data_IF_827515895591
#
_entry.id   IF_827515895591
#
_cell.length_a   1.000
_cell.length_b   1.000
_cell.length_c   1.000
_cell.angle_alpha   90.00
_cell.angle_beta   90.00
_cell.angle_gamma   90.00
#
_symmetry.space_group_name_H-M   'P 1'
#
loop_
_entity.id
_entity.type
_entity.pdbx_description
1 polymer ?
#
# COMPACT_ATOMS: atom_id res chain seq x y z
N UNK A 1 28.75 -9.22 -19.51
CA UNK A 1 28.83 -10.59 -19.35
C UNK A 1 28.47 -11.47 -21.32
N UNK A 2 28.93 -12.43 -20.69
CA UNK A 2 28.62 -13.14 -22.06
C UNK A 2 27.47 -13.81 -22.59
N UNK A 3 26.81 -14.13 -23.75
CA UNK A 3 25.32 -14.29 -23.31
C UNK A 3 25.07 -15.67 -22.95
N UNK A 4 26.26 -16.80 -22.85
CA UNK A 4 26.02 -17.80 -22.71
C UNK A 4 26.34 -17.66 -21.25
N UNK A 5 26.82 -17.00 -20.20
CA UNK A 5 26.90 -16.58 -18.79
C UNK A 5 25.48 -16.19 -18.34
N UNK A 6 25.03 -15.45 -18.96
CA UNK A 6 23.54 -14.56 -18.43
C UNK A 6 22.42 -15.58 -18.99
N UNK A 7 22.23 -16.68 -19.76
CA UNK A 7 21.72 -17.76 -19.69
C UNK A 7 21.36 -18.77 -18.85
N UNK A 8 22.70 -19.05 -17.93
CA UNK A 8 23.12 -19.96 -17.35
C UNK A 8 22.26 -19.27 -15.69
N UNK A 9 22.88 -18.03 -15.50
CA UNK A 9 22.08 -16.97 -14.13
C UNK A 9 20.74 -17.20 -14.23
N UNK A 10 20.15 -16.89 -15.95
CA UNK A 10 18.21 -17.20 -16.05
C UNK A 10 17.70 -18.14 -15.67
N UNK A 11 18.74 -19.32 -15.82
CA UNK A 11 18.06 -20.79 -15.79
C UNK A 11 18.11 -20.94 -14.18
N UNK A 12 19.35 -20.65 -13.39
CA UNK A 12 19.39 -20.34 -11.91
C UNK A 12 18.09 -19.83 -11.85
N UNK A 13 18.47 -18.60 -11.47
CA UNK A 13 16.96 -17.63 -11.24
C UNK A 13 15.74 -18.64 -11.60
N UNK A 14 15.20 -18.80 -12.36
CA UNK A 14 14.00 -19.45 -12.23
C UNK A 14 13.82 -21.24 -11.91
N UNK A 15 14.93 -21.69 -11.65
CA UNK A 15 14.91 -22.82 -10.88
C UNK A 15 14.58 -22.82 -9.97
N UNK A 16 15.29 -21.39 -9.30
CA UNK A 16 15.84 -21.63 -7.73
C UNK A 16 14.43 -21.23 -6.90
N UNK A 17 13.55 -20.01 -7.90
CA UNK A 17 12.26 -19.41 -7.70
C UNK A 17 11.71 -20.27 -7.84
N UNK A 18 11.20 -21.84 -8.49
CA UNK A 18 10.23 -22.21 -8.34
C UNK A 18 10.63 -24.09 -7.43
N UNK A 19 11.84 -24.49 -7.98
CA UNK A 19 12.01 -25.42 -6.67
C UNK A 19 12.75 -24.97 -5.35
N UNK A 20 13.30 -24.25 -5.33
CA UNK A 20 13.89 -23.96 -3.86
C UNK A 20 13.12 -22.52 -3.18
N UNK A 21 12.06 -22.50 -3.64
CA UNK A 21 11.23 -21.26 -2.81
C UNK A 21 10.87 -21.47 -1.69
N UNK A 22 10.65 -20.92 -0.91
CA UNK A 22 9.98 -20.93 0.30
C UNK A 22 8.52 -20.11 0.55
N UNK A 23 7.97 -19.72 -0.75
CA UNK A 23 7.05 -18.38 -0.37
C UNK A 23 5.55 -19.71 0.43
N UNK A 24 5.52 -20.68 -0.04
CA UNK A 24 4.34 -21.25 1.22
C UNK A 24 4.87 -21.29 2.70
N UNK A 25 5.86 -21.18 3.11
CA UNK A 25 6.76 -21.28 4.48
C UNK A 25 6.15 -19.66 5.00
N UNK A 26 6.79 -18.63 4.13
CA UNK A 26 6.86 -16.96 4.63
C UNK A 26 5.22 -16.80 4.46
N UNK A 27 4.47 -17.42 3.88
CA UNK A 27 2.86 -17.36 3.63
C UNK A 27 2.42 -17.90 4.82
N UNK A 28 2.76 -19.23 5.06
CA UNK A 28 1.75 -19.46 6.53
C UNK A 28 2.51 -18.88 7.93
N UNK A 29 3.51 -18.80 8.21
CA UNK A 29 4.25 -18.11 8.85
C UNK A 29 3.37 -16.27 9.22
N UNK A 30 3.39 -15.49 7.97
CA UNK A 30 3.08 -13.96 8.00
C UNK A 30 1.52 -13.96 7.99
N UNK A 31 0.89 -15.08 7.50
CA UNK A 31 -0.91 -14.94 7.56
C UNK A 31 -1.46 -15.37 8.43
N UNK A 32 -0.92 -16.73 8.93
CA UNK A 32 -1.78 -17.60 9.63
C UNK A 32 -1.14 -18.08 11.62
N UNK A 33 0.23 -17.66 11.22
CA UNK A 33 0.85 -17.62 12.92
C UNK A 33 0.97 -16.48 13.03
N UNK A 34 1.29 -15.35 12.56
CA UNK A 34 1.34 -14.21 13.30
C UNK A 34 -0.26 -13.31 12.75
N UNK A 35 -0.31 -13.22 11.68
CA UNK A 35 -1.78 -12.62 10.97
C UNK A 35 -2.09 -11.23 11.29
N UNK A 36 -3.04 -10.45 12.00
CA UNK A 36 -2.97 -9.22 11.59
C UNK A 36 -1.80 -8.43 12.13
N UNK A 37 -1.42 -7.47 12.03
CA UNK A 37 0.20 -6.47 12.07
C UNK A 37 -0.41 -5.11 11.88
N UNK A 38 -0.83 -4.42 12.04
CA UNK A 38 -1.11 -3.52 12.69
C UNK A 38 0.48 -2.18 12.69
N UNK A 39 0.63 -1.48 11.95
CA UNK A 39 1.96 -0.53 12.43
C UNK A 39 2.44 -0.21 13.86
N UNK A 40 3.27 -0.97 14.79
CA UNK A 40 3.58 -0.40 16.22
C UNK A 40 2.72 -0.91 17.29
N UNK A 41 2.37 -2.66 16.48
CA UNK A 41 1.45 -3.58 17.65
C UNK A 41 3.13 -4.34 17.96
N UNK A 42 2.38 -5.20 18.59
CA UNK A 42 3.38 -6.69 18.99
C UNK A 42 3.69 -7.04 18.03
N UNK A 43 2.55 -7.30 17.09
CA UNK A 43 2.93 -8.45 15.79
C UNK A 43 3.26 -7.79 14.65
N UNK A 44 3.37 -6.54 14.80
CA UNK A 44 4.73 -5.93 13.66
C UNK A 44 5.82 -5.78 14.02
N UNK A 45 6.37 -6.07 15.41
CA UNK A 45 7.74 -5.98 15.70
C UNK A 45 8.06 -7.67 15.64
N UNK A 46 7.02 -8.47 16.11
CA UNK A 46 7.40 -10.12 15.25
C UNK A 46 7.57 -10.28 14.32
N UNK A 47 6.62 -9.54 13.18
CA UNK A 47 7.31 -9.69 11.36
C UNK A 47 8.23 -8.87 11.73
N UNK A 48 8.68 -7.81 11.96
CA UNK A 48 9.90 -7.45 11.59
C UNK A 48 11.13 -8.15 12.15
N UNK A 49 11.17 -8.83 13.35
CA UNK A 49 12.35 -9.90 13.82
C UNK A 49 12.20 -11.16 12.87
N UNK A 50 10.70 -11.66 12.69
CA UNK A 50 10.97 -12.63 11.36
C UNK A 50 11.87 -12.39 10.40
N UNK A 51 11.77 -11.38 9.33
CA UNK A 51 12.19 -11.05 8.38
C UNK A 51 13.54 -10.41 8.52
N UNK A 52 13.93 -10.21 9.65
CA UNK A 52 15.41 -9.95 9.64
C UNK A 52 15.96 -11.63 9.88
N UNK A 53 15.24 -12.36 11.03
CA UNK A 53 16.14 -13.40 10.45
C UNK A 53 15.96 -14.59 9.47
N UNK A 54 14.94 -14.29 8.83
CA UNK A 54 15.12 -14.84 7.33
C UNK A 54 15.70 -14.10 6.60
N UNK A 55 16.66 -13.06 6.26
CA UNK A 55 17.31 -12.17 6.08
C UNK A 55 18.54 -12.69 6.14
N UNK A 56 19.23 -12.92 7.39
CA UNK A 56 20.43 -13.83 8.17
C UNK A 56 20.60 -14.97 7.96
N UNK A 57 19.33 -16.11 7.82
CA UNK A 57 19.75 -17.33 7.87
C UNK A 57 19.89 -17.38 5.91
N UNK A 58 19.35 -16.55 5.04
CA UNK A 58 20.02 -16.52 3.71
C UNK A 58 21.08 -15.75 3.39
N UNK A 59 22.19 -15.61 4.17
CA UNK A 59 23.11 -14.80 4.28
C UNK A 59 23.44 -13.57 3.73
N UNK A 60 22.47 -12.69 3.85
CA UNK A 60 22.40 -11.23 3.51
C UNK A 60 23.39 -10.79 4.39
N UNK A 61 23.80 -9.47 3.66
CA UNK A 61 24.45 -8.57 4.65
C UNK A 61 23.60 -7.64 5.53
N UNK A 62 24.49 -7.68 7.10
CA UNK A 62 23.91 -6.44 7.58
C UNK A 62 22.67 -6.65 8.00
N UNK A 63 21.84 -7.74 8.44
CA UNK A 63 20.48 -7.32 8.12
C UNK A 63 19.72 -6.95 9.72
N UNK A 64 18.94 -5.66 10.03
CA UNK A 64 18.77 -5.47 11.23
C UNK A 64 17.75 -4.69 10.89
N UNK A 65 16.76 -4.24 12.39
CA UNK A 65 15.47 -3.56 12.29
C UNK A 65 16.28 -2.11 12.50
N UNK A 66 14.59 -1.56 11.98
CA UNK A 66 15.27 -0.02 12.38
C UNK A 66 13.88 0.88 12.65
N UNK A 67 14.03 0.87 13.83
CA UNK A 67 13.05 1.68 14.98
C UNK A 67 12.89 2.81 14.09
N UNK A 68 11.26 3.19 14.71
CA UNK A 68 11.08 4.43 13.92
C UNK A 68 9.69 5.14 15.31
N UNK A 69 9.56 6.35 15.24
CA UNK A 69 8.00 6.56 16.31
C UNK A 69 7.38 6.35 15.33
N UNK A 70 5.75 6.16 15.65
CA UNK A 70 4.37 6.26 15.11
C UNK A 70 3.26 6.50 15.74
N UNK A 71 2.58 6.96 15.60
CA UNK A 71 1.52 7.54 15.66
C UNK A 71 0.32 6.76 14.97
N UNK A 72 -0.04 5.45 16.03
CA UNK A 72 -0.94 4.66 16.11
C UNK A 72 -2.46 4.88 16.23
N UNK A 73 -3.24 4.03 16.01
CA UNK A 73 -4.75 4.01 16.38
C UNK A 73 -4.57 2.52 16.99
N UNK A 74 -5.47 2.39 17.65
CA UNK A 74 -6.33 1.25 18.05
C UNK A 74 -7.69 1.63 18.31
N UNK A 75 -8.71 0.38 17.87
CA UNK A 75 -10.18 0.11 17.46
C UNK A 75 -10.54 -1.41 18.92
N UNK A 76 -11.19 -0.25 19.73
CA UNK A 76 -11.59 -1.41 20.66
C UNK A 76 -12.73 -1.97 20.48
N UNK A 77 -14.26 -0.97 20.10
CA UNK A 77 -15.70 -1.23 19.73
C UNK A 77 -16.36 -0.77 18.98
N UNK A 78 -17.08 -0.72 17.70
CA UNK A 78 -18.10 -0.10 17.46
C UNK A 78 -19.61 -0.11 16.99
N UNK A 79 -20.73 0.64 17.20
CA UNK A 79 -21.73 0.18 17.44
C UNK A 79 -22.67 1.33 16.33
N UNK A 80 -23.17 0.86 15.35
CA UNK A 80 -24.43 1.66 14.98
C UNK A 80 -25.81 1.13 15.12
N UNK A 81 -26.67 1.69 15.86
CA UNK A 81 -27.90 1.52 16.17
C UNK A 81 -29.60 2.40 15.64
N UNK A 82 -30.15 1.83 15.47
CA UNK A 82 -31.76 2.76 14.78
C UNK A 82 -32.12 2.75 16.29
N UNK A 83 -32.49 4.30 16.80
CA UNK A 83 -32.93 4.10 17.95
C UNK A 83 -34.34 3.62 18.39
N UNK A 84 -35.24 4.05 17.26
CA UNK A 84 -36.26 3.65 17.48
C UNK A 84 -36.67 2.59 17.14
N UNK A 85 -36.26 1.41 16.39
CA UNK A 85 -36.34 0.04 16.61
C UNK A 85 -35.48 -0.94 17.33
N UNK A 86 -34.82 -0.42 17.79
CA UNK A 86 -33.24 -1.34 18.58
C UNK A 86 -32.51 -1.92 17.67
N UNK A 87 -33.10 -1.90 16.20
CA UNK A 87 -31.47 -2.45 15.40
C UNK A 87 -30.00 -2.04 15.28
N UNK A 88 -29.52 -3.25 15.39
CA UNK A 88 -28.37 -2.96 15.09
C UNK A 88 -27.86 -2.95 13.90
N UNK A 89 -26.69 -2.03 13.46
CA UNK A 89 -26.50 -1.87 11.91
C UNK A 89 -25.11 -2.66 11.68
N UNK A 90 -24.54 -3.49 10.75
CA UNK A 90 -23.49 -4.09 10.29
C UNK A 90 -22.70 -3.18 9.95
N UNK A 91 -21.73 -2.86 10.67
CA UNK A 91 -20.71 -1.40 10.28
C UNK A 91 -19.47 -1.50 10.92
N UNK A 92 -18.11 -0.77 10.38
CA UNK A 92 -16.96 -0.57 10.89
C UNK A 92 -16.34 0.67 10.97
N UNK A 93 -15.70 1.37 11.27
CA UNK A 93 -15.13 2.35 11.28
C UNK A 93 -14.07 2.67 10.54
N UNK A 94 -13.89 3.88 9.97
CA UNK A 94 -12.84 4.55 9.15
C UNK A 94 -11.64 4.13 9.86
N UNK A 95 -10.27 3.79 9.16
CA UNK A 95 -8.99 3.47 10.39
C UNK A 95 -9.08 5.45 10.76
N UNK A 96 -8.35 5.35 11.85
CA UNK A 96 -8.40 6.64 12.65
C UNK A 96 -9.29 7.07 12.98
N UNK A 97 -9.94 6.40 13.44
CA UNK A 97 -11.86 7.41 13.43
C UNK A 97 -11.87 7.59 15.10
N UNK A 98 -12.15 8.80 15.50
CA UNK A 98 -11.93 9.25 17.33
C UNK A 98 -12.86 8.76 17.43
N UNK A 99 -12.76 8.53 19.20
CA UNK A 99 -13.90 7.71 20.03
C UNK A 99 -14.72 9.07 19.91
N UNK A 100 -16.24 8.54 20.13
CA UNK A 100 -17.47 9.40 19.99
C UNK A 100 -18.78 8.75 20.77
N UNK A 101 -19.56 9.42 20.89
CA UNK A 101 -21.22 8.86 21.35
C UNK A 101 -21.85 9.82 20.64
N UNK A 102 -22.63 9.52 19.37
CA UNK A 102 -23.41 10.69 19.09
C UNK A 102 -25.18 9.88 18.86
N UNK A 103 -25.98 10.56 19.30
CA UNK A 103 -27.22 10.31 19.11
C UNK A 103 -27.69 11.71 18.12
N UNK A 104 -28.74 11.42 16.87
CA UNK A 104 -28.99 12.26 15.97
C UNK A 104 -29.88 11.75 14.85
N UNK A 105 -30.93 12.72 14.43
CA UNK A 105 -31.49 12.62 13.26
C UNK A 105 -30.80 11.77 12.38
N UNK A 106 -30.81 10.99 11.74
CA UNK A 106 -30.83 10.52 10.38
C UNK A 106 -31.14 11.24 8.76
N UNK A 107 -30.62 11.62 8.30
CA UNK A 107 -30.75 12.53 6.55
C UNK A 107 -29.84 11.42 5.76
N UNK A 108 -30.47 11.36 4.93
CA UNK A 108 -29.53 10.89 3.59
C UNK A 108 -29.51 12.39 2.85
N UNK A 109 -27.79 12.30 2.07
CA UNK A 109 -27.75 13.20 1.22
C UNK A 109 -27.00 12.63 -0.15
N UNK A 110 -27.58 11.04 -0.14
CA UNK A 110 -27.43 10.85 -1.74
C UNK A 110 -25.89 10.47 -1.36
N UNK A 111 -25.48 11.17 -2.77
CA UNK A 111 -23.61 10.56 -3.47
C UNK A 111 -22.36 12.15 -2.33
N UNK A 112 -23.29 12.80 -1.89
CA UNK A 112 -22.85 13.65 -1.35
C UNK A 112 -22.03 14.44 -2.12
N UNK A 113 -22.55 14.73 -3.28
CA UNK A 113 -22.09 16.03 -4.66
C UNK A 113 -22.31 17.08 -3.73
N UNK A 114 -21.82 18.20 -4.32
CA UNK A 114 -22.16 20.13 -4.41
C UNK A 114 -23.33 20.39 -4.74
N UNK A 115 -23.71 19.47 -5.48
CA UNK A 115 -25.20 20.03 -5.85
C UNK A 115 -25.72 19.46 -4.74
N UNK A 116 -26.20 18.38 -3.96
CA UNK A 116 -26.89 17.49 -3.58
C UNK A 116 -26.69 18.02 -1.64
N UNK A 117 -25.26 18.50 -1.49
CA UNK A 117 -24.82 18.87 -0.25
C UNK A 117 -25.42 20.65 -0.20
N UNK A 118 -25.83 21.29 -0.83
CA UNK A 118 -26.34 22.80 -1.22
C UNK A 118 -27.99 22.25 -0.99
N UNK A 119 -28.19 21.60 -1.77
CA UNK A 119 -29.64 21.24 -1.39
C UNK A 119 -30.55 21.13 0.37
N UNK A 120 -29.23 20.44 1.01
CA UNK A 120 -29.64 19.56 2.18
C UNK A 120 -28.89 20.09 3.68
N UNK A 121 -28.15 21.17 2.87
CA UNK A 121 -27.33 22.25 3.55
C UNK A 121 -27.72 22.59 5.34
N UNK A 122 -29.43 23.07 5.18
CA UNK A 122 -30.02 23.02 6.81
C UNK A 122 -30.51 22.40 7.43
N UNK A 123 -29.97 21.09 6.55
CA UNK A 123 -30.40 19.83 7.29
C UNK A 123 -29.25 18.76 8.16
N UNK A 124 -27.84 19.03 7.40
CA UNK A 124 -26.50 18.74 7.62
C UNK A 124 -26.31 18.89 9.65
N UNK A 125 -26.52 19.93 9.86
CA UNK A 125 -26.09 20.64 10.96
C UNK A 125 -26.53 19.92 12.53
N UNK A 126 -25.71 19.02 12.94
CA UNK A 126 -26.21 17.92 14.54
C UNK A 126 -27.22 16.75 13.31
N UNK A 127 -26.71 16.38 12.55
CA UNK A 127 -27.28 15.45 12.19
C UNK A 127 -26.70 14.18 11.92
N UNK A 128 -26.74 12.65 12.00
CA UNK A 128 -26.17 11.77 11.31
C UNK A 128 -26.12 11.58 10.14
N UNK A 129 -25.27 11.76 9.17
CA UNK A 129 -25.20 11.62 7.59
C UNK A 129 -25.31 10.39 6.86
N UNK A 130 -26.05 9.74 6.13
CA UNK A 130 -25.56 9.07 5.23
C UNK A 130 -25.65 9.12 4.27
N UNK A 131 -24.77 8.65 3.48
CA UNK A 131 -23.84 8.75 2.40
C UNK A 131 -23.60 8.22 1.32
N UNK A 132 -23.77 7.68 -0.07
CA UNK A 132 -23.11 6.50 -1.08
C UNK A 132 -21.49 6.64 -1.00
N UNK A 133 -20.59 5.55 -0.67
CA UNK A 133 -19.52 5.53 -0.95
C UNK A 133 -18.84 6.12 -2.83
N UNK A 134 -19.74 5.63 -3.71
CA UNK A 134 -19.54 5.70 -4.95
C UNK A 134 -19.82 7.20 -5.13
N UNK A 135 -19.12 7.99 -5.89
CA UNK A 135 -19.83 9.57 -6.44
C UNK A 135 -20.80 9.45 -7.36
N UNK A 136 -21.55 10.60 -7.26
CA UNK A 136 -22.32 10.51 -8.40
C UNK A 136 -22.22 10.34 -9.80
N UNK A 137 -23.06 9.13 -10.26
CA UNK A 137 -23.05 8.71 -11.33
C UNK A 137 -23.19 9.77 -12.51
N UNK A 138 -22.53 9.85 -13.45
CA UNK A 138 -22.15 10.44 -14.80
C UNK A 138 -22.01 12.04 -14.42
N UNK A 139 -21.64 12.58 -12.84
CA UNK A 139 -20.93 13.69 -12.41
C UNK A 139 -19.11 13.80 -12.59
N UNK A 140 -18.72 14.54 -12.36
CA UNK A 140 -17.42 14.99 -12.36
C UNK A 140 -17.04 14.04 -10.93
N UNK A 141 -15.77 12.79 -11.00
CA UNK A 141 -15.92 12.16 -9.66
C UNK A 141 -15.11 13.15 -8.61
N UNK A 142 -16.10 13.13 -7.40
CA UNK A 142 -15.31 13.71 -6.48
C UNK A 142 -14.51 12.70 -6.05
N UNK A 143 -13.42 12.94 -4.85
CA UNK A 143 -12.47 11.83 -3.95
C UNK A 143 -13.32 11.48 -2.81
N UNK A 144 -13.52 10.46 -1.90
CA UNK A 144 -14.54 10.41 -0.97
C UNK A 144 -13.88 11.11 0.41
N UNK A 145 -12.83 11.54 0.21
CA UNK A 145 -12.28 12.70 1.60
C UNK A 145 -12.76 14.03 0.91
N UNK A 146 -12.65 14.31 0.10
CA UNK A 146 -13.28 15.28 -0.44
C UNK A 146 -14.77 15.70 0.28
N UNK A 147 -15.36 15.03 -0.36
CA UNK A 147 -16.78 14.60 0.33
C UNK A 147 -16.71 14.62 2.15
N UNK A 148 -16.41 13.94 2.50
CA UNK A 148 -16.39 13.67 4.01
C UNK A 148 -15.52 15.05 4.71
N UNK A 149 -14.86 15.59 4.05
CA UNK A 149 -14.53 16.92 4.54
C UNK A 149 -15.54 17.91 4.31
N UNK A 150 -16.46 18.22 3.14
CA UNK A 150 -17.31 19.24 2.94
C UNK A 150 -18.85 19.23 4.18
N UNK A 151 -18.72 17.21 4.79
CA UNK A 151 -20.20 17.13 5.41
C UNK A 151 -19.76 17.63 6.88
N UNK A 152 -18.18 17.37 7.46
CA UNK A 152 -17.59 18.26 8.80
C UNK A 152 -17.50 19.41 8.41
N UNK A 153 -17.47 20.27 7.43
CA UNK A 153 -17.64 21.53 7.58
C UNK A 153 -19.13 22.23 7.44
N UNK A 154 -20.42 21.09 7.26
CA UNK A 154 -21.45 21.46 6.94
C UNK A 154 -22.30 21.09 8.61
N UNK A 155 -21.00 20.79 9.25
CA UNK A 155 -21.38 20.71 11.07
C UNK A 155 -22.34 18.81 10.93
N UNK A 156 -22.11 17.90 9.97
CA UNK A 156 -22.52 16.55 10.30
C UNK A 156 -21.75 16.14 12.19
N UNK A 157 -22.94 15.68 12.70
CA UNK A 157 -22.43 14.82 13.75
C UNK A 157 -21.89 13.75 13.79
N UNK A 158 -22.47 13.21 12.88
CA UNK A 158 -21.47 11.87 12.23
C UNK A 158 -21.85 11.66 11.14
N UNK A 159 -20.66 10.96 9.98
CA UNK A 159 -21.15 10.00 8.88
C UNK A 159 -21.26 8.75 8.63
N UNK A 160 -21.93 8.49 7.92
CA UNK A 160 -22.73 6.90 7.86
C UNK A 160 -22.75 6.65 6.12
N UNK A 161 -21.38 6.23 5.81
CA UNK A 161 -20.93 5.07 4.45
C UNK A 161 -21.28 4.06 4.28
N UNK A 162 -22.15 4.06 3.08
CA UNK A 162 -22.61 2.93 2.06
C UNK A 162 -21.62 2.36 1.57
N UNK A 163 -21.33 1.17 1.87
CA UNK A 163 -20.29 0.62 1.10
C UNK A 163 -21.17 0.17 0.03
N UNK A 164 -20.43 -0.08 -1.33
CA UNK A 164 -20.68 -0.42 -2.42
C UNK A 164 -20.11 -2.30 -2.79
N UNK A 165 -19.78 -2.75 -1.91
CA UNK A 165 -19.82 -4.40 -1.73
C UNK A 165 -20.84 -5.03 -1.29
N UNK A 166 -21.56 -6.02 -1.83
CA UNK A 166 -22.63 -6.50 -1.22
C UNK A 166 -22.13 -7.61 -0.26
N UNK A 167 -22.87 -8.44 0.21
CA UNK A 167 -23.02 -9.61 1.12
C UNK A 167 -22.18 -9.08 2.03
N UNK A 168 -22.87 -8.27 2.83
CA UNK A 168 -22.84 -7.36 4.45
C UNK A 168 -20.99 -7.52 4.41
N UNK A 169 -20.21 -7.62 2.98
CA UNK A 169 -19.00 -7.02 3.29
C UNK A 169 -18.68 -5.49 3.63
N UNK A 170 -17.23 -5.44 4.74
CA UNK A 170 -17.08 -4.15 4.71
C UNK A 170 -15.65 -4.22 4.75
N UNK A 171 -14.85 -2.72 3.87
CA UNK A 171 -13.84 -2.62 3.52
C UNK A 171 -13.08 -1.57 4.56
N UNK A 172 -12.31 -1.63 5.02
CA UNK A 172 -11.51 -0.28 5.70
C UNK A 172 -11.06 0.31 5.11
N UNK A 173 -10.88 1.78 5.50
CA UNK A 173 -10.76 3.00 4.83
C UNK A 173 -10.29 3.77 5.58
N UNK A 174 -9.52 5.13 5.11
CA UNK A 174 -8.33 5.68 5.72
C UNK A 174 -9.73 7.44 5.30
N UNK A 175 -9.31 8.32 6.29
CA UNK A 175 -10.32 9.74 6.47
C UNK A 175 -9.26 10.61 5.41
N UNK A 176 -8.50 10.20 5.48
CA UNK A 176 -7.15 11.16 4.37
C UNK A 176 -6.60 10.45 3.51
N UNK A 177 -6.14 11.26 2.44
CA UNK A 177 -5.41 10.57 1.46
C UNK A 177 -3.81 11.02 1.53
N UNK A 178 -3.05 9.73 1.54
CA UNK A 178 -1.43 10.11 1.84
C UNK A 178 -0.85 10.96 1.36
N UNK A 179 -1.45 11.82 0.71
CA UNK A 179 -0.99 13.25 -0.03
C UNK A 179 -0.86 14.10 1.17
N UNK A 180 -2.38 14.19 1.85
CA UNK A 180 -2.08 15.45 2.84
C UNK A 180 -1.85 15.27 4.29
N UNK A 181 -0.14 15.33 4.18
CA UNK A 181 0.49 14.78 5.39
C UNK A 181 0.25 15.96 6.57
N UNK A 182 -0.43 16.93 6.33
CA UNK A 182 -0.57 18.05 7.18
C UNK A 182 -2.12 18.41 7.52
N UNK A 183 -2.86 17.49 6.73
CA UNK A 183 -4.46 17.98 7.05
C UNK A 183 -5.07 16.95 8.69
N UNK A 184 -5.07 17.29 9.59
CA UNK A 184 -5.77 16.98 10.63
C UNK A 184 -7.09 15.65 10.27
N UNK A 185 -6.79 14.73 10.94
CA UNK A 185 -8.04 13.85 10.80
C UNK A 185 -9.44 14.57 11.07
N UNK A 186 -10.04 14.14 10.32
CA UNK A 186 -11.74 14.12 10.38
C UNK A 186 -12.17 14.18 12.08
N UNK A 187 -12.52 14.86 12.82
CA UNK A 187 -12.69 14.51 14.61
C UNK A 187 -14.24 13.90 14.98
N UNK A 188 -15.14 14.16 13.66
CA UNK A 188 -16.36 13.36 13.96
C UNK A 188 -16.34 12.21 13.60
N UNK A 189 -17.01 11.25 14.13
CA UNK A 189 -17.09 9.73 13.60
C UNK A 189 -17.41 9.51 12.12
N UNK A 190 -16.88 8.90 11.51
CA UNK A 190 -17.16 8.09 10.45
C UNK A 190 -17.00 6.89 10.42
N UNK A 191 -18.26 6.28 9.94
CA UNK A 191 -18.50 4.46 10.09
C UNK A 191 -19.35 4.03 8.46
N UNK A 192 -18.46 3.03 8.23
CA UNK A 192 -18.85 2.39 7.21
C UNK A 192 -20.27 1.47 7.64
N UNK A 193 -21.07 1.02 6.81
CA UNK A 193 -22.31 0.64 6.93
C UNK A 193 -22.42 -0.58 5.65
N UNK A 194 -22.55 -1.94 6.11
CA UNK A 194 -22.70 -2.49 4.60
C UNK A 194 -24.07 -1.87 3.55
N UNK A 195 -23.82 -2.56 2.64
CA UNK A 195 -24.76 -2.42 1.43
C UNK A 195 -26.02 -2.26 1.77
N UNK A 196 -26.60 -3.43 2.30
CA UNK A 196 -27.90 -4.01 2.36
C UNK A 196 -28.60 -2.61 3.74
N UNK A 197 -27.67 -3.01 4.57
CA UNK A 197 -28.16 -2.31 5.90
C UNK A 197 -27.68 -0.76 5.52
N UNK A 198 -27.21 0.13 4.90
CA UNK A 198 -27.22 1.63 4.20
C UNK A 198 -28.35 1.26 3.16
N UNK A 199 -29.19 0.26 2.41
CA UNK A 199 -30.10 1.06 1.86
C UNK A 199 -31.40 0.48 2.60
N UNK A 200 -31.30 -0.02 4.04
CA UNK A 200 -32.75 0.11 4.96
C UNK A 200 -32.62 1.03 5.56
N UNK A 201 -31.26 1.85 5.83
CA UNK A 201 -31.39 3.20 6.55
C UNK A 201 -31.63 4.12 5.45
N UNK A 202 -31.78 4.55 4.64
CA UNK A 202 -32.10 5.12 3.36
C UNK A 202 -33.37 5.34 2.99
N UNK A 203 -34.17 3.86 2.74
CA UNK A 203 -35.74 3.98 3.03
C UNK A 203 -36.04 4.64 4.83
N UNK A 204 -35.22 4.19 5.56
CA UNK A 204 -35.63 4.57 7.29
C UNK A 204 -35.83 6.28 7.12
N UNK A 205 -34.73 7.22 6.44
CA UNK A 205 -34.32 8.36 6.59
C UNK A 205 -35.65 9.00 6.25
N UNK A 206 -36.16 8.78 5.63
CA UNK A 206 -37.94 9.32 5.13
C UNK A 206 -38.98 9.29 6.32
N UNK A 207 -38.46 8.44 7.23
CA UNK A 207 -39.58 8.27 8.37
C UNK A 207 -39.16 8.98 9.67
N UNK A 208 -37.89 9.68 9.59
CA UNK A 208 -37.45 11.03 10.74
C UNK A 208 -36.55 10.00 12.25
N UNK A 209 -36.08 9.32 11.43
CA UNK A 209 -35.43 7.91 12.73
C UNK A 209 -34.29 8.96 13.70
N UNK A 210 -33.69 8.62 14.52
CA UNK A 210 -32.55 9.06 15.01
C UNK A 210 -31.59 7.20 14.89
N UNK A 211 -30.57 7.94 14.80
CA UNK A 211 -29.09 7.30 14.89
C UNK A 211 -28.26 6.77 15.79
N UNK A 212 -27.79 5.78 16.90
CA UNK A 212 -26.91 6.46 17.72
C UNK A 212 -25.73 5.71 17.77
N UNK A 213 -24.19 6.19 17.25
CA UNK A 213 -23.28 5.75 16.50
C UNK A 213 -22.33 5.87 17.98
N UNK A 214 -21.86 5.03 18.62
CA UNK A 214 -20.70 4.62 19.83
C UNK A 214 -19.05 4.35 19.22
N UNK A 215 -17.89 4.53 19.04
CA UNK A 215 -17.31 4.34 18.76
C UNK A 215 -16.15 4.26 19.78
N UNK A 216 -15.40 3.37 20.37
CA UNK A 216 -14.18 3.69 21.38
C UNK A 216 -13.10 3.00 20.71
N UNK A 217 -11.73 3.74 21.07
CA UNK A 217 -10.69 4.31 20.00
C UNK A 217 -9.63 4.75 20.72
N UNK A 218 -8.29 4.85 20.30
CA UNK A 218 -7.18 5.08 21.35
C UNK A 218 -6.37 5.96 19.98
N UNK A 219 -5.47 6.78 20.55
CA UNK A 219 -4.76 7.24 19.62
C UNK A 219 -3.38 7.18 20.83
N UNK A 220 -2.49 6.69 20.34
CA UNK A 220 -1.16 6.72 21.20
C UNK A 220 0.48 6.65 20.41
N UNK A 221 1.59 7.06 21.01
CA UNK A 221 2.82 7.01 20.30
C UNK A 221 3.07 5.60 20.68
N UNK A 222 3.51 5.05 19.82
CA UNK A 222 4.19 3.42 19.83
C UNK A 222 5.85 3.81 18.96
N UNK A 223 6.58 2.72 18.79
CA UNK A 223 7.64 2.29 17.79
C UNK A 223 7.00 0.81 17.15
N UNK A 224 7.59 1.48 15.67
CA UNK A 224 7.27 0.59 14.77
C UNK A 224 8.78 0.22 14.47
N UNK A 225 9.00 -0.50 13.30
CA UNK A 225 10.13 -1.33 13.10
C UNK A 225 10.20 -1.52 11.40
N UNK A 226 10.95 -0.83 10.43
CA UNK A 226 11.50 -1.47 8.78
C UNK A 226 12.28 -2.30 9.63
N UNK A 227 12.81 -2.63 8.48
CA UNK A 227 13.71 -3.74 8.41
C UNK A 227 14.84 -3.85 6.78
N UNK A 228 16.07 -3.77 7.03
CA UNK A 228 16.44 -3.48 5.78
C UNK A 228 17.89 -4.69 6.08
N UNK A 229 18.14 -5.48 5.23
CA UNK A 229 19.84 -6.09 4.65
C UNK A 229 20.10 -6.22 3.23
N UNK A 230 21.44 -6.54 2.70
CA UNK A 230 21.66 -6.00 1.55
C UNK A 230 22.64 -7.45 0.92
N UNK A 231 23.18 -7.35 -0.34
CA UNK A 231 23.85 -7.78 -1.24
C UNK A 231 24.88 -7.07 -1.49
N UNK A 232 26.45 -6.77 -0.76
CA UNK A 232 27.13 -5.71 -0.94
C UNK A 232 27.82 -5.78 -2.83
N UNK A 233 27.71 -4.22 -3.08
CA UNK A 233 28.32 -4.62 -4.68
C UNK A 233 29.57 -5.04 -4.60
N UNK A 234 30.58 -5.30 -5.61
CA UNK A 234 31.96 -5.13 -6.10
C UNK A 234 32.35 -4.46 -6.73
N UNK A 235 32.33 -3.60 -7.37
CA UNK A 235 32.35 -2.31 -8.39
C UNK A 235 32.21 -1.12 -7.72
N UNK A 236 30.81 -0.89 -7.65
CA UNK A 236 30.06 0.38 -7.09
C UNK A 236 29.58 -0.01 -5.51
N UNK A 237 30.22 0.06 -5.09
CA UNK A 237 29.47 -0.73 -3.17
C UNK A 237 28.29 0.76 -2.40
N UNK A 238 28.97 1.74 -3.25
CA UNK A 238 28.19 3.07 -2.66
C UNK A 238 26.45 3.18 -3.64
N UNK A 239 26.98 3.10 -4.51
CA UNK A 239 25.70 3.14 -5.27
C UNK A 239 24.75 1.96 -5.30
N UNK A 240 23.52 2.06 -5.07
CA UNK A 240 22.61 0.98 -4.75
C UNK A 240 20.59 1.17 -5.04
N UNK A 241 21.06 0.27 -5.78
CA UNK A 241 19.00 -0.01 -5.89
C UNK A 241 18.31 -0.24 -4.23
N UNK A 242 17.14 -0.16 -4.05
CA UNK A 242 16.16 -0.22 -3.11
C UNK A 242 15.00 -1.44 -3.43
N UNK A 243 15.03 -2.58 -3.38
CA UNK A 243 13.84 -3.60 -3.27
C UNK A 243 12.92 -3.58 -1.80
N UNK A 244 11.82 -2.84 -2.18
CA UNK A 244 11.26 -3.12 -0.77
C UNK A 244 9.41 -3.20 -1.24
N UNK A 245 8.69 -3.26 -0.09
CA UNK A 245 7.44 -3.65 0.50
C UNK A 245 7.15 -3.21 1.72
N UNK A 246 5.63 -2.86 2.03
CA UNK A 246 5.62 -3.28 3.48
C UNK A 246 5.33 -4.18 4.13
N UNK A 247 4.97 -4.32 5.33
CA UNK A 247 5.16 -5.71 6.10
C UNK A 247 3.77 -5.86 7.06
N UNK A 248 3.14 -3.97 7.42
CA UNK A 248 2.05 -4.28 7.94
C UNK A 248 0.68 -4.34 7.68
N UNK A 249 -0.54 -4.54 8.23
CA UNK A 249 -2.03 -4.61 7.64
C UNK A 249 -2.50 -3.97 7.74
N UNK A 250 -3.36 -4.04 7.09
CA UNK A 250 -4.80 -3.18 8.23
C UNK A 250 -5.63 -3.57 8.97
N UNK A 251 -6.10 -3.54 10.04
CA UNK A 251 -6.89 -3.87 11.36
C UNK A 251 -7.75 -4.79 10.91
N UNK A 252 -7.56 -6.49 11.33
CA UNK A 252 -8.18 -7.73 11.90
C UNK A 252 -7.74 -8.00 9.99
N UNK A 253 -7.22 -7.43 9.56
CA UNK A 253 -6.97 -8.52 7.96
C UNK A 253 -4.79 -9.24 8.11
N UNK A 254 -5.02 -10.68 8.05
CA UNK A 254 -4.11 -11.26 7.88
C UNK A 254 -3.27 -10.42 6.70
N UNK A 255 -4.03 -10.04 5.48
CA UNK A 255 -3.00 -9.43 4.61
C UNK A 255 -2.73 -10.13 3.78
N UNK A 256 -3.13 -10.91 3.18
CA UNK A 256 -2.33 -11.87 2.29
C UNK A 256 -2.21 -11.42 0.64
N UNK A 257 -3.05 -11.07 0.24
CA UNK A 257 -2.45 -10.03 -0.98
C UNK A 257 -1.77 -9.06 -0.93
N UNK A 258 -2.41 -7.49 0.26
CA UNK A 258 -2.07 -6.79 1.21
C UNK A 258 -1.66 -6.41 2.14
N UNK A 259 -0.12 -6.80 2.59
CA UNK A 259 0.70 -6.70 1.30
C UNK A 259 1.76 -7.88 1.76
N UNK A 260 0.75 -9.27 2.38
CA UNK A 260 1.76 -10.47 2.69
C UNK A 260 2.62 -10.78 1.26
N UNK A 261 2.05 -10.40 -0.08
CA UNK A 261 2.58 -10.81 -1.16
C UNK A 261 3.68 -9.95 -1.79
N UNK A 262 3.93 -8.75 -1.26
CA UNK A 262 4.78 -8.16 -1.38
C UNK A 262 6.05 -8.10 -0.53
N UNK A 263 5.97 -7.90 0.84
CA UNK A 263 6.45 -8.61 1.85
C UNK A 263 7.78 -10.04 1.62
N UNK A 264 6.73 -11.19 1.32
CA UNK A 264 7.64 -12.55 0.59
C UNK A 264 8.50 -12.28 -0.33
N UNK A 265 7.62 -11.55 -1.21
CA UNK A 265 8.35 -11.50 -2.65
C UNK A 265 9.94 -10.62 -2.51
N UNK A 266 10.12 -9.80 -1.18
CA UNK A 266 11.32 -8.61 -1.08
C UNK A 266 12.03 -10.03 -0.45
N UNK A 267 11.33 -10.91 0.89
CA UNK A 267 12.18 -11.83 1.12
C UNK A 267 12.84 -12.68 0.08
N UNK A 268 11.90 -13.30 -0.90
CA UNK A 268 12.62 -14.78 -1.57
C UNK A 268 13.25 -13.85 -2.24
N UNK A 269 13.18 -12.93 -3.22
CA UNK A 269 13.98 -12.24 -4.26
C UNK A 269 15.57 -11.96 -3.85
N UNK A 270 15.40 -11.21 -2.33
CA UNK A 270 16.90 -11.72 -1.80
C UNK A 270 17.28 -12.96 -1.35
N UNK A 271 16.91 -13.69 -1.18
CA UNK A 271 17.11 -15.07 -1.34
C UNK A 271 17.62 -15.99 -2.54
N UNK A 272 16.68 -15.89 -4.05
CA UNK A 272 17.34 -15.88 -5.06
C UNK A 272 18.59 -15.81 -5.45
N UNK A 273 18.83 -14.09 -5.36
CA UNK A 273 19.72 -13.35 -5.77
C UNK A 273 21.02 -13.40 -4.83
N UNK A 274 21.05 -13.93 -3.48
CA UNK A 274 22.11 -14.60 -2.14
C UNK A 274 22.92 -16.20 -2.70
N UNK A 275 21.81 -16.71 -3.04
CA UNK A 275 22.17 -17.97 -3.88
C UNK A 275 22.71 -18.03 -5.00
N UNK A 276 22.25 -17.40 -5.76
CA UNK A 276 22.44 -17.08 -7.42
C UNK A 276 24.53 -16.34 -6.76
N UNK A 277 24.57 -15.68 -5.86
CA UNK A 277 25.72 -15.28 -5.23
C UNK A 277 26.84 -16.26 -5.08
N UNK A 278 26.37 -17.08 -4.05
CA UNK A 278 27.21 -18.19 -3.47
C UNK A 278 27.23 -19.64 -4.04
N UNK A 279 26.36 -20.03 -5.01
CA UNK A 279 26.10 -21.18 -5.85
C UNK A 279 26.90 -20.81 -7.37
N UNK A 280 26.52 -19.65 -7.94
CA UNK A 280 27.28 -19.07 -9.71
C UNK A 280 27.99 -18.17 -9.25
N UNK A 281 28.49 -17.74 -8.40
CA UNK A 281 29.68 -16.73 -8.34
C UNK A 281 29.24 -15.09 -8.75
N UNK A 282 27.86 -15.80 -9.39
CA UNK A 282 27.57 -13.73 -9.45
C UNK A 282 27.33 -13.14 -8.16
N UNK A 283 28.65 -11.45 -8.43
CA UNK A 283 28.49 -10.39 -7.65
C UNK A 283 27.82 -8.97 -8.15
N UNK A 284 26.51 -8.73 -7.40
CA UNK A 284 26.34 -7.27 -8.24
C UNK A 284 27.19 -6.29 -8.15
N UNK A 285 27.12 -5.24 -9.09
CA UNK A 285 27.73 -4.38 -9.57
C UNK A 285 27.49 -3.24 -8.70
N UNK A 286 26.61 -2.80 -8.58
CA UNK A 286 26.13 -2.05 -7.35
C UNK A 286 25.53 -2.81 -6.01
N UNK A 287 25.49 -2.37 -4.66
CA UNK A 287 24.57 -2.88 -3.70
C UNK A 287 23.58 -2.91 -4.01
N UNK A 288 22.83 -4.57 -3.40
CA UNK A 288 21.43 -4.36 -3.83
C UNK A 288 20.68 -4.05 -2.34
N UNK A 289 20.09 -3.33 -1.62
CA UNK A 289 19.40 -3.18 -0.61
C UNK A 289 17.78 -3.92 -0.54
N UNK A 290 17.24 -4.67 0.55
CA UNK A 290 16.39 -4.98 0.47
C UNK A 290 15.50 -4.59 1.73
N UNK A 291 14.36 -4.13 1.67
CA UNK A 291 13.83 -3.90 2.76
C UNK A 291 12.67 -3.68 3.15
N UNK A 292 11.98 -3.96 4.05
CA UNK A 292 9.95 -4.01 4.67
C UNK A 292 10.01 -2.61 5.46
N UNK A 293 8.95 -1.50 5.09
CA UNK A 293 8.67 -1.22 5.82
C UNK A 293 7.03 -1.44 6.75
N UNK A 294 6.86 -0.75 7.72
CA UNK A 294 6.26 -0.42 9.14
C UNK A 294 5.31 1.00 8.57
N UNK A 295 3.90 0.59 8.98
CA UNK A 295 2.85 1.61 8.73
C UNK A 295 2.58 2.29 7.28
N UNK A 296 2.93 1.78 6.60
CA UNK A 296 2.26 2.12 5.17
C UNK A 296 0.32 2.29 5.30
N UNK A 297 -0.22 1.80 5.80
CA UNK A 297 -1.76 1.63 6.30
C UNK A 297 -1.51 2.70 6.95
N UNK A 298 -1.03 3.28 7.37
CA UNK A 298 -0.87 4.76 8.70
C UNK A 298 0.20 5.83 8.06
N UNK A 299 -0.46 6.08 6.78
CA UNK A 299 -0.13 7.16 5.50
C UNK A 299 2.04 7.46 5.25
N UNK A 300 2.33 5.75 4.98
CA UNK A 300 3.60 5.74 4.94
C UNK A 300 4.41 6.16 5.88
N UNK A 301 4.26 6.08 7.24
CA UNK A 301 5.07 6.24 8.28
C UNK A 301 6.52 5.75 7.84
N UNK A 302 6.71 4.68 7.70
CA UNK A 302 7.68 3.85 8.20
C UNK A 302 9.00 4.42 6.85
N UNK A 303 8.38 3.91 5.27
CA UNK A 303 9.04 4.69 4.07
C UNK A 303 9.49 5.77 4.67
N UNK A 304 8.35 6.66 4.68
CA UNK A 304 8.70 8.38 4.81
C UNK A 304 10.06 8.77 6.05
N UNK A 305 10.03 7.75 7.38
CA UNK A 305 10.99 7.68 8.42
C UNK A 305 12.12 7.47 7.48
N UNK A 306 12.31 6.17 7.27
CA UNK A 306 13.59 5.87 6.46
C UNK A 306 14.09 6.67 5.28
N UNK A 307 13.36 7.49 4.45
CA UNK A 307 13.70 8.46 3.81
C UNK A 307 14.36 9.95 4.32
N UNK A 308 14.01 10.12 5.35
CA UNK A 308 14.16 11.35 6.62
C UNK A 308 15.53 10.62 7.19
N UNK A 309 15.62 9.57 7.29
CA UNK A 309 17.06 9.11 8.34
C UNK A 309 18.00 8.90 7.21
N UNK A 310 17.55 8.23 6.15
CA UNK A 310 19.00 7.95 5.27
C UNK A 310 19.40 9.09 4.04
N UNK A 311 18.57 9.93 3.67
CA UNK A 311 18.14 10.66 2.72
C UNK A 311 17.88 11.75 2.95
N UNK A 312 17.76 12.47 4.11
CA UNK A 312 18.24 14.20 4.28
C UNK A 312 19.46 14.38 3.85
N UNK A 313 18.74 16.44 4.17
CA UNK A 313 19.94 16.80 3.29
C UNK A 313 21.71 16.99 4.09
N UNK A 314 21.29 16.44 5.40
CA UNK A 314 22.17 15.96 6.56
C UNK A 314 23.29 14.46 6.40
N UNK A 315 22.70 13.84 5.73
CA UNK A 315 23.20 12.32 5.46
C UNK A 315 23.91 12.27 4.62
N UNK A 316 24.77 11.76 4.55
CA UNK A 316 26.20 11.41 3.81
C UNK A 316 26.16 10.15 2.73
N UNK A 317 24.61 9.45 3.36
CA UNK A 317 24.51 8.53 2.16
C UNK A 317 23.60 8.61 0.85
N UNK A 318 24.08 7.96 -0.55
CA UNK A 318 23.98 8.40 -1.74
C UNK A 318 22.77 7.83 -1.95
N UNK A 319 21.56 8.50 -2.79
CA UNK A 319 20.22 8.21 -3.32
C UNK A 319 20.53 6.93 -3.83
N UNK A 320 19.82 6.48 -3.80
CA UNK A 320 19.25 5.09 -4.45
C UNK A 320 18.80 5.40 -5.82
N UNK A 321 19.55 4.88 -7.10
CA UNK A 321 19.50 4.53 -8.32
C UNK A 321 17.85 4.68 -8.72
N UNK A 322 17.04 3.28 -7.82
CA UNK A 322 15.77 3.36 -8.14
C UNK A 322 15.13 2.67 -6.49
N UNK A 323 14.20 3.06 -6.43
CA UNK A 323 13.35 2.12 -5.41
C UNK A 323 12.44 1.25 -6.22
N UNK A 324 12.51 0.58 -5.74
CA UNK A 324 11.16 -0.88 -6.67
C UNK A 324 10.56 -0.86 -5.14
N UNK A 325 9.10 -0.65 -4.81
CA UNK A 325 7.97 -1.04 -4.29
C UNK A 325 7.19 -2.05 -4.89
N UNK A 326 6.98 -2.86 -3.89
CA UNK A 326 6.29 -4.31 -4.24
C UNK A 326 4.99 -4.27 -3.45
N UNK A 327 4.04 -4.42 -4.14
CA UNK A 327 2.46 -4.28 -3.31
C UNK A 327 1.83 -4.82 -3.90
N UNK A 328 0.57 -5.66 -3.35
CA UNK A 328 -0.32 -6.23 -4.19
C UNK A 328 -0.14 -7.66 -5.23
N UNK A 329 0.96 -8.13 -5.08
CA UNK A 329 1.18 -8.88 -5.77
C UNK A 329 0.36 -9.82 -6.58
N UNK A 330 -0.88 -10.48 -5.97
CA UNK A 330 -1.37 -11.51 -6.09
C UNK A 330 -2.25 -11.30 -7.17
N UNK A 331 -1.67 -10.85 -8.61
CA UNK A 331 -2.47 -10.26 -9.83
C UNK A 331 -2.30 -11.03 -11.32
N UNK A 332 -1.61 -12.20 -11.29
CA UNK A 332 -0.37 -12.47 -12.26
C UNK A 332 1.01 -12.38 -12.11
N UNK A 333 1.66 -12.82 -13.00
CA UNK A 333 2.77 -12.16 -13.04
C UNK A 333 3.12 -10.63 -13.73
N UNK A 334 4.30 -10.35 -13.25
CA UNK A 334 4.61 -9.14 -13.45
C UNK A 334 4.11 -8.30 -14.84
N UNK A 335 3.49 -7.07 -14.76
CA UNK A 335 2.96 -6.94 -16.25
C UNK A 335 3.42 -5.50 -16.76
N UNK A 336 3.70 -4.89 -16.07
CA UNK A 336 4.40 -3.26 -15.84
C UNK A 336 5.23 -3.19 -14.40
N UNK A 337 5.91 -1.94 -14.83
CA UNK A 337 6.14 -1.14 -13.42
C UNK A 337 5.98 0.53 -14.09
N UNK A 338 4.83 0.92 -13.29
CA UNK A 338 4.90 2.21 -12.94
C UNK A 338 5.86 3.10 -12.17
N UNK A 339 6.56 4.04 -12.76
CA UNK A 339 7.77 4.91 -12.73
C UNK A 339 6.99 6.19 -12.65
N UNK A 340 7.47 7.22 -11.15
CA UNK A 340 6.93 8.06 -10.66
C UNK A 340 7.35 9.17 -11.18
N UNK A 341 8.58 8.89 -12.37
CA UNK A 341 9.31 9.91 -12.97
C UNK A 341 9.53 9.39 -14.38
N UNK A 342 9.63 9.67 -15.78
CA UNK A 342 9.11 9.38 -16.52
C UNK A 342 10.93 8.78 -17.06
N UNK A 343 12.01 9.51 -16.72
CA UNK A 343 13.61 9.38 -17.17
C UNK A 343 14.26 8.57 -16.99
N UNK A 344 13.77 6.92 -16.48
CA UNK A 344 14.18 5.72 -16.25
C UNK A 344 13.48 5.13 -17.32
N UNK A 345 12.61 5.22 -17.80
CA UNK A 345 11.55 4.37 -18.85
C UNK A 345 11.89 3.77 -19.71
N UNK A 346 12.77 4.20 -20.83
CA UNK A 346 13.42 3.70 -21.89
C UNK A 346 14.34 2.44 -21.63
N UNK A 347 15.19 3.37 -20.28
CA UNK A 347 16.56 2.61 -19.67
C UNK A 347 15.69 1.15 -19.13
N UNK A 348 14.93 0.85 -18.21
CA UNK A 348 14.10 -0.21 -17.69
C UNK A 348 13.75 -1.43 -18.99
N UNK A 349 12.43 -0.76 -19.76
CA UNK A 349 12.25 -1.54 -21.26
C UNK A 349 12.87 -1.89 -22.00
N UNK A 350 14.02 -1.50 -21.75
CA UNK A 350 15.29 -2.37 -22.55
C UNK A 350 15.90 -3.46 -21.97
N UNK A 351 16.05 -3.06 -20.58
CA UNK A 351 16.64 -4.80 -19.80
C UNK A 351 15.29 -6.11 -19.47
N UNK A 352 14.06 -5.26 -19.76
CA UNK A 352 12.91 -5.81 -19.50
C UNK A 352 12.76 -6.66 -21.25
N UNK A 353 13.22 -6.50 -22.30
CA UNK A 353 13.33 -6.54 -23.39
C UNK A 353 14.07 -7.59 -23.64
N UNK A 354 15.64 -7.56 -23.43
CA UNK A 354 16.63 -8.30 -23.02
C UNK A 354 16.42 -9.23 -22.90
N UNK A 355 15.44 -9.59 -21.34
CA UNK A 355 15.10 -10.96 -20.95
C UNK A 355 14.47 -12.00 -21.57
N UNK A 356 13.91 -11.30 -22.98
CA UNK A 356 13.43 -12.66 -23.89
C UNK A 356 12.64 -13.62 -23.41
N UNK A 357 11.83 -13.67 -22.31
CA UNK A 357 10.69 -14.33 -22.28
C UNK A 357 9.21 -13.65 -22.61
N UNK A 358 8.30 -14.50 -22.97
CA UNK A 358 7.55 -13.70 -23.80
C UNK A 358 6.29 -13.35 -22.70
N UNK A 359 6.30 -12.87 -22.02
CA UNK A 359 6.09 -12.01 -20.76
C UNK A 359 5.99 -10.96 -20.94
N UNK A 360 4.88 -10.35 -21.52
CA UNK A 360 5.23 -9.28 -21.94
C UNK A 360 4.58 -7.82 -20.51
N UNK A 361 6.02 -6.75 -20.52
CA UNK A 361 6.22 -5.71 -19.03
C UNK A 361 5.94 -4.83 -19.75
N UNK A 362 5.76 -4.05 -19.52
CA UNK A 362 5.56 -2.80 -19.94
C UNK A 362 6.00 -1.36 -18.81
N UNK A 363 6.99 -0.55 -19.21
CA UNK A 363 7.03 0.61 -18.08
C UNK A 363 6.33 1.83 -18.52
N UNK A 364 5.98 2.53 -17.97
CA UNK A 364 5.01 3.61 -18.02
C UNK A 364 5.61 4.59 -16.79
N UNK A 365 4.73 5.73 -16.53
CA UNK A 365 5.39 7.01 -15.82
C UNK A 365 4.22 7.84 -15.42
N UNK A 366 3.52 7.77 -14.28
CA UNK A 366 2.96 8.68 -13.89
C UNK A 366 2.85 8.88 -11.99
N UNK A 367 2.53 9.76 -11.45
CA UNK A 367 2.91 9.92 -10.49
C UNK A 367 1.24 9.07 -9.62
N UNK A 368 2.04 8.39 -8.51
CA UNK A 368 0.88 7.37 -8.10
C UNK A 368 1.33 7.77 -6.28
N UNK A 369 0.00 8.52 -5.36
CA UNK A 369 0.53 8.27 -4.13
C UNK A 369 0.07 7.33 -3.29
N UNK A 370 0.10 6.19 -3.75
CA UNK A 370 -0.54 5.10 -3.12
C UNK A 370 0.12 4.07 -1.94
N UNK A 371 0.86 4.28 -2.26
CA UNK A 371 2.16 2.72 -1.39
C UNK A 371 3.63 3.64 -1.61
N UNK A 372 4.23 3.12 -0.88
CA UNK A 372 5.88 3.45 -0.08
C UNK A 372 6.45 3.94 -1.31
N UNK A 373 6.72 3.98 -2.51
CA UNK A 373 7.66 4.75 -3.20
C UNK A 373 7.39 5.83 -3.42
N UNK A 374 6.31 6.00 -3.19
CA UNK A 374 5.46 7.59 -2.74
C UNK A 374 6.90 9.02 -1.62
N UNK A 375 7.00 8.10 -0.94
CA UNK A 375 7.72 8.45 0.16
C UNK A 375 9.66 9.38 -0.58
N UNK A 376 9.83 8.25 -1.27
CA UNK A 376 10.77 8.47 -2.24
C UNK A 376 10.94 9.62 -3.17
N UNK A 377 9.53 9.37 -4.23
CA UNK A 377 9.17 10.77 -5.00
C UNK A 377 9.08 11.95 -4.68
N UNK A 378 8.32 12.09 -3.31
CA UNK A 378 8.29 12.95 -2.48
C UNK A 378 9.38 14.25 -2.06
N UNK A 379 10.86 12.99 -2.64
CA UNK A 379 12.22 13.46 -2.43
C UNK A 379 12.96 13.84 -4.05
N UNK A 380 11.80 13.58 -4.78
CA UNK A 380 12.42 13.90 -6.17
C UNK A 380 13.97 11.94 -6.16
N UNK A 381 13.72 11.36 -5.34
CA UNK A 381 14.39 10.31 -5.91
C UNK A 381 13.91 9.07 -7.00
N UNK A 382 14.32 8.34 -7.57
CA UNK A 382 13.55 7.62 -8.49
C UNK A 382 13.17 6.58 -7.43
N UNK A 383 11.32 6.04 -7.85
CA UNK A 383 10.92 5.14 -7.62
C UNK A 383 9.82 4.67 -8.71
N UNK A 384 9.61 3.32 -7.89
CA UNK A 384 8.55 2.44 -9.27
C UNK A 384 7.74 1.71 -7.93
N UNK A 385 6.68 1.64 -8.04
CA UNK A 385 5.45 0.34 -8.10
C UNK A 385 5.60 -0.95 -9.37
N UNK A 386 5.24 -1.74 -8.89
CA UNK A 386 5.16 -2.75 -9.89
C UNK A 386 3.62 -3.05 -9.97
N UNK A 387 3.52 -3.06 -11.52
CA UNK A 387 2.01 -2.45 -11.58
C UNK A 387 0.77 -3.60 -10.53
N UNK A 388 -0.04 -3.23 -10.07
CA UNK A 388 -1.04 -4.20 -9.17
C UNK A 388 -2.07 -3.74 -9.74
N UNK A 389 -2.48 -3.63 -11.32
CA UNK A 389 -3.71 -3.02 -11.60
C UNK A 389 -4.72 -4.18 -11.43
N UNK A 390 -5.84 -3.81 -10.86
CA UNK A 390 -6.95 -4.77 -11.02
C UNK A 390 -7.81 -4.87 -12.25
N UNK A 391 -7.42 -5.71 -12.92
CA UNK A 391 -8.66 -5.89 -14.30
C UNK A 391 -9.65 -6.27 -13.56
N UNK A 392 -10.78 -5.61 -13.81
CA UNK A 392 -12.05 -5.98 -13.53
C UNK A 392 -12.61 -7.38 -13.85
N UNK A 393 -12.98 -8.21 -13.16
CA UNK A 393 -13.11 -9.55 -13.25
C UNK A 393 -12.20 -10.50 -13.49
N UNK A 394 -11.33 -10.63 -13.33
CA UNK A 394 -9.84 -11.58 -13.45
C UNK A 394 -9.34 -12.07 -12.79
N UNK A 395 -9.23 -11.21 -11.44
CA UNK A 395 -8.94 -11.72 -10.51
C UNK A 395 -9.18 -11.28 -8.75
N UNK A 396 -10.00 -12.49 -8.22
CA UNK A 396 -10.55 -12.38 -6.93
C UNK A 396 -10.20 -11.56 -5.85
N UNK A 397 -8.03 -12.13 -5.99
CA UNK A 397 -7.64 -11.82 -5.00
C UNK A 397 -7.58 -10.01 -4.23
N UNK A 398 -7.15 -9.05 -5.34
CA UNK A 398 -7.74 -7.34 -5.08
C UNK A 398 -9.14 -7.48 -4.37
N UNK A 399 -10.17 -8.19 -4.70
CA UNK A 399 -11.48 -7.71 -4.69
C UNK A 399 -11.81 -7.77 -2.83
N UNK A 400 -10.94 -8.63 -2.25
CA UNK A 400 -10.54 -8.41 -0.27
C UNK A 400 -9.54 -7.27 -0.05
N UNK A 401 -9.26 -6.33 -0.64
CA UNK A 401 -8.29 -5.44 -0.36
C UNK A 401 -9.11 -4.47 0.97
N UNK A 402 -7.96 -4.37 2.15
CA UNK A 402 -8.69 -3.90 3.38
C UNK A 402 -9.80 -4.89 4.37
N UNK A 403 -9.67 -6.16 3.77
CA UNK A 403 -11.34 -6.95 4.27
C UNK A 403 -9.97 -7.65 5.19
N UNK A 404 -11.60 -8.12 6.26
CA UNK A 404 -11.13 -9.34 7.08
C UNK A 404 -10.62 -11.08 6.26
N UNK A 405 -11.54 -10.79 5.07
CA UNK A 405 -10.97 -12.11 3.60
C UNK A 405 -9.65 -11.86 3.04
N UNK A 406 -9.15 -10.88 3.33
CA UNK A 406 -7.67 -11.05 2.85
C UNK A 406 -6.48 -11.91 3.88
N UNK A 407 -7.10 -13.00 3.45
CA UNK A 407 -6.09 -14.13 4.04
C UNK A 407 -5.23 -14.85 2.91
N UNK A 408 -4.44 -15.50 4.01
CA UNK A 408 -3.14 -16.44 3.01
C UNK A 408 -3.42 -17.73 1.57
N UNK A 409 -5.23 -17.80 1.95
CA UNK A 409 -5.80 -18.23 0.22
C UNK A 409 -6.11 -17.27 -0.47
N UNK A 410 -5.73 -15.55 -0.58
CA UNK A 410 -5.78 -14.84 -1.45
C UNK A 410 -4.57 -14.93 -2.38
N UNK A 411 -3.31 -14.78 -1.59
CA UNK A 411 -1.81 -15.21 -2.18
C UNK A 411 -1.72 -16.30 -2.90
N UNK A 412 -1.30 -16.19 -4.22
CA UNK A 412 -1.31 -17.02 -5.36
C UNK A 412 0.20 -17.25 -5.45
N UNK A 413 0.79 -18.20 -4.84
CA UNK A 413 1.99 -19.38 -4.56
C UNK A 413 2.68 -19.39 -6.20
N UNK A 414 1.94 -19.81 -6.77
CA UNK A 414 2.23 -19.93 -8.09
C UNK A 414 3.00 -18.62 -9.15
N UNK A 415 1.86 -17.65 -9.12
CA UNK A 415 2.13 -16.37 -9.89
C UNK A 415 2.81 -15.73 -8.72
N UNK A 416 3.27 -16.23 -7.82
CA UNK A 416 4.29 -14.99 -6.97
C UNK A 416 5.55 -15.47 -7.24
N UNK A 417 6.01 -16.96 -7.40
CA UNK A 417 7.11 -17.92 -7.73
C UNK A 417 7.56 -16.73 -9.43
N UNK A 418 6.37 -16.56 -10.35
CA UNK A 418 6.51 -16.03 -11.71
C UNK A 418 6.83 -14.87 -11.14
N UNK A 419 6.48 -13.48 -10.43
CA UNK A 419 7.32 -12.73 -10.56
C UNK A 419 8.86 -12.75 -9.45
N UNK A 420 8.56 -13.52 -8.45
CA UNK A 420 9.97 -13.38 -7.99
C UNK A 420 11.37 -13.71 -9.01
N UNK A 421 10.82 -14.68 -10.07
CA UNK A 421 11.89 -15.08 -11.13
C UNK A 421 11.88 -14.05 -12.09
N UNK A 422 11.11 -13.06 -12.70
CA UNK A 422 10.86 -12.00 -12.92
C UNK A 422 11.76 -10.48 -12.77
N UNK A 423 11.53 -10.33 -11.35
CA UNK A 423 12.09 -9.72 -10.85
C UNK A 423 13.90 -9.59 -10.13
N UNK A 424 14.11 -10.84 -10.10
CA UNK A 424 15.46 -11.28 -9.98
C UNK A 424 16.03 -11.27 -11.13
N UNK A 425 15.53 -11.64 -12.05
CA UNK A 425 16.48 -11.44 -13.17
C UNK A 425 16.62 -10.05 -14.01
N UNK A 426 15.55 -9.21 -13.87
CA UNK A 426 15.87 -7.63 -13.81
C UNK A 426 16.46 -7.00 -12.68
N UNK A 427 16.62 -7.23 -11.53
CA UNK A 427 17.37 -6.85 -10.92
C UNK A 427 19.00 -6.68 -10.72
N UNK A 428 19.26 -8.09 -11.00
CA UNK A 428 20.61 -8.53 -11.57
C UNK A 428 20.70 -8.05 -12.56
N UNK A 429 20.46 -7.64 -13.79
CA UNK A 429 20.82 -6.87 -14.98
C UNK A 429 21.16 -5.68 -14.46
N UNK A 430 20.22 -4.71 -13.83
CA UNK A 430 20.30 -3.32 -13.69
C UNK A 430 21.57 -3.46 -12.84
N UNK A 431 21.95 -3.88 -11.70
CA UNK A 431 22.92 -3.99 -10.58
C UNK A 431 24.25 -4.31 -11.43
N UNK A 432 24.72 -5.05 -12.76
CA UNK A 432 25.57 -4.88 -13.68
C UNK A 432 25.55 -3.37 -14.13
N UNK A 433 24.69 -2.99 -14.66
CA UNK A 433 24.93 -1.86 -15.91
C UNK A 433 25.48 -0.43 -14.88
N UNK A 434 26.70 0.02 -15.56
CA UNK A 434 27.18 1.06 -14.72
C UNK A 434 26.30 2.23 -14.64
N UNK A 435 26.63 2.62 -13.36
CA UNK A 435 25.81 3.81 -12.97
C UNK A 435 26.25 5.10 -13.74
N UNK A 436 27.02 5.41 -14.37
CA UNK A 436 27.02 6.52 -15.80
C UNK A 436 26.30 6.44 -16.58
N UNK A 437 25.78 5.28 -17.16
CA UNK A 437 24.66 4.92 -18.13
C UNK A 437 23.36 5.21 -18.00
N UNK A 438 22.97 5.42 -16.59
CA UNK A 438 21.54 5.67 -15.74
C UNK A 438 21.47 6.92 -16.08
N UNK A 439 19.99 6.79 -16.49
CA UNK A 439 19.90 8.64 -16.96
C UNK A 439 19.06 9.29 -16.13
N UNK A 440 20.48 10.46 -15.64
CA UNK A 440 20.73 11.16 -14.24
C UNK A 440 19.54 12.51 -14.03
N UNK A 441 18.55 12.65 -15.30
CA UNK A 441 17.82 14.15 -15.04
C UNK A 441 16.87 13.73 -13.93
N UNK A 442 17.24 14.16 -12.73
CA UNK A 442 16.38 14.32 -11.46
C UNK A 442 15.41 15.84 -11.79
N UNK A 443 14.00 15.14 -11.30
CA UNK A 443 13.69 16.66 -11.58
C UNK A 443 13.92 17.22 -10.32
N UNK A 444 13.80 18.34 -9.81
CA UNK A 444 13.64 19.42 -8.97
C UNK A 444 12.25 19.03 -7.66
N UNK A 445 12.73 19.77 -6.50
CA UNK A 445 11.23 19.71 -5.68
C UNK A 445 10.14 20.21 -5.89
N UNK A 446 10.60 21.73 -6.30
CA UNK A 446 9.27 22.06 -7.25
C UNK A 446 8.49 21.64 -8.49
N UNK A 447 9.81 20.82 -9.32
CA UNK A 447 8.94 20.12 -10.53
C UNK A 447 8.30 19.07 -10.33
N UNK A 448 8.69 18.04 -8.92
CA UNK A 448 8.03 16.79 -8.04
C UNK A 448 6.58 17.40 -7.72
N UNK A 449 6.62 18.68 -7.00
CA UNK A 449 5.09 19.41 -6.50
C UNK A 449 4.36 19.86 -7.34
N UNK A 450 4.59 19.86 -8.80
CA UNK A 450 4.00 20.62 -9.99
C UNK A 450 3.60 19.50 -10.34
N UNK A 451 4.36 17.83 -11.02
CA UNK A 451 4.14 16.76 -11.19
C UNK A 451 3.12 16.16 -10.13
N UNK A 452 2.87 16.12 -9.05
CA UNK A 452 1.76 15.64 -8.18
C UNK A 452 0.75 16.50 -8.17
N UNK A 453 0.45 17.44 -7.71
CA UNK A 453 -0.66 18.44 -8.67
C UNK A 453 -1.28 18.06 -9.71
N UNK A 454 -0.72 17.95 -10.91
CA UNK A 454 -1.20 17.52 -11.68
C UNK A 454 -1.97 15.85 -12.39
N UNK A 455 -1.26 15.43 -12.25
CA UNK A 455 -1.18 13.99 -12.26
C UNK A 455 -2.06 13.23 -11.12
N UNK A 456 -2.46 13.49 -10.05
CA UNK A 456 -3.31 13.76 -8.95
C UNK A 456 -4.51 14.17 -9.21
N UNK A 457 -4.66 14.99 -9.84
CA UNK A 457 -5.91 15.55 -10.30
C UNK A 457 -6.66 14.44 -11.55
N UNK A 458 -5.72 14.19 -12.47
CA UNK A 458 -5.77 13.14 -13.46
C UNK A 458 -6.60 11.65 -12.95
N UNK A 459 -5.66 11.34 -11.82
CA UNK A 459 -6.16 9.70 -11.24
C UNK A 459 -7.24 9.85 -10.90
N UNK A 460 -7.71 11.16 -9.50
CA UNK A 460 -9.34 11.20 -9.53
C UNK A 460 -10.22 11.45 -10.43
N UNK A 461 -9.80 11.74 -11.81
CA UNK A 461 -10.64 12.39 -12.62
C UNK A 461 -10.70 10.99 -13.47
N UNK A 462 -10.40 9.73 -13.81
CA UNK A 462 -9.96 8.44 -14.41
C UNK A 462 -10.56 7.51 -13.55
N UNK A 463 -10.13 7.51 -12.64
CA UNK A 463 -10.11 6.41 -11.41
C UNK A 463 -11.23 6.22 -10.44
N UNK A 464 -11.46 7.06 -10.22
CA UNK A 464 -13.00 7.33 -9.28
C UNK A 464 -14.47 8.32 -9.67
#
# INVERSE_FOLDING_TARGET
MAKSELEALDKFIVGESWIGSQIDRYRDVLCDEIGARWGGSEKDKETAEFIVSEMLLNGLNNPRVEPFQIKTWQHESSVVKVIETGRKIKSLPFLRCPTAKVEAPLIDVGHASNEELSKSALNIKGSAVLMSMIPEPFSPPQPITARLKSLDKFGASSILVIENKTGGRLEYHSTGEWLERNVPDIEIPIIKVSNEDGLYLRRLSKKKVNICVEVKSTFYDSTAFNTVAEIKGDKWPEEHIILAGHHDTVIDSSGGNDNSSGTIAVIEVARVLSKLKSEMGFNPGMTLKFATWSGEEQKLQGSRAFVKIHYSEKSKELLPRLNINLDELSTGHMKGIALQFPNLREFIQDHLDLMGDDLKCYVMSYMDAHSDHFAFAERAIDACITWRWRFYGRHGTSEFHHEPGDAADKLNVRELKEYVAQLSRLIMRLSKSDPKIWPHKMPTLNDVELMINRDIDQYHRTFH
#
